data_IF_250947121631
#
_entry.id   IF_250947121631
#
_cell.length_a   1.000
_cell.length_b   1.000
_cell.length_c   1.000
_cell.angle_alpha   90.00
_cell.angle_beta   90.00
_cell.angle_gamma   90.00
#
_symmetry.space_group_name_H-M   'P 1'
#
loop_
_entity.id
_entity.type
_entity.pdbx_description
1 polymer ?
#
# COMPACT_ATOMS: atom_id res chain seq x y z
N UNK A 1 0.73 15.54 -7.38
CA UNK A 1 1.12 14.54 -7.02
C UNK A 1 2.72 14.77 -6.31
N UNK A 2 2.62 14.99 -5.25
CA UNK A 2 4.16 15.34 -4.60
C UNK A 2 4.75 14.17 -4.59
N UNK A 3 4.87 13.10 -5.26
CA UNK A 3 6.16 12.58 -5.23
C UNK A 3 6.11 11.16 -4.15
N UNK A 4 5.13 11.44 -3.17
CA UNK A 4 5.33 10.46 -1.50
C UNK A 4 4.20 9.43 -1.80
N UNK A 5 5.31 7.99 -1.83
CA UNK A 5 4.87 7.03 -1.74
C UNK A 5 3.69 6.76 -0.80
N UNK A 6 2.42 6.18 -1.14
CA UNK A 6 1.54 5.73 0.01
C UNK A 6 1.54 4.29 -0.40
N UNK A 7 1.41 3.24 1.05
CA UNK A 7 1.02 2.11 0.88
C UNK A 7 -0.35 1.52 1.40
N UNK A 8 -0.90 0.79 0.55
CA UNK A 8 -2.11 0.25 1.56
C UNK A 8 -2.34 -1.03 1.55
N UNK A 9 -2.44 -1.42 3.48
CA UNK A 9 -2.51 -2.54 4.05
C UNK A 9 -3.99 -2.71 4.69
N UNK A 10 -4.25 -4.24 5.19
CA UNK A 10 -5.89 -4.31 5.64
C UNK A 10 -5.64 -4.03 7.13
N UNK A 11 -6.32 -3.63 7.57
CA UNK A 11 -6.38 -3.58 9.33
C UNK A 11 -7.13 -4.40 10.32
N UNK A 12 -7.69 -5.45 9.37
CA UNK A 12 -7.78 -6.93 9.63
C UNK A 12 -7.10 -7.88 10.73
N UNK A 13 -5.48 -7.30 10.09
CA UNK A 13 -4.80 -8.31 10.44
C UNK A 13 -4.27 -9.57 9.31
N UNK A 14 -5.03 -10.14 9.46
CA UNK A 14 -5.05 -11.40 8.45
C UNK A 14 -5.86 -10.88 7.07
N UNK A 15 -5.34 -11.87 6.39
CA UNK A 15 -6.30 -11.67 4.75
C UNK A 15 -5.02 -10.86 4.08
N UNK A 16 -5.31 -10.46 2.69
CA UNK A 16 -4.53 -9.94 1.21
C UNK A 16 -5.61 -8.62 1.13
N UNK A 17 -5.20 -7.70 0.57
CA UNK A 17 -5.39 -6.49 0.25
C UNK A 17 -5.43 -6.54 -1.24
N UNK A 18 -6.89 -6.31 -1.80
CA UNK A 18 -7.18 -6.70 -3.54
C UNK A 18 -7.39 -5.44 -3.99
N UNK A 19 -7.05 -4.69 -4.74
CA UNK A 19 -7.65 -3.39 -5.23
C UNK A 19 -9.06 -3.81 -6.66
N UNK A 20 -8.69 -5.10 -7.02
CA UNK A 20 -9.60 -5.65 -8.07
C UNK A 20 -11.51 -5.14 -7.42
N UNK A 21 -11.96 -5.55 -6.66
CA UNK A 21 -12.99 -6.07 -6.16
C UNK A 21 -13.84 -4.61 -5.94
N UNK A 22 -13.71 -4.02 -5.39
CA UNK A 22 -14.33 -2.68 -4.95
C UNK A 22 -14.03 -1.33 -5.68
N UNK A 23 -15.10 -0.70 -6.26
CA UNK A 23 -14.88 0.84 -6.78
C UNK A 23 -13.81 1.62 -6.06
N UNK A 24 -14.31 1.60 -4.99
CA UNK A 24 -13.45 2.83 -3.98
C UNK A 24 -11.76 2.34 -4.02
N UNK A 25 -11.26 1.13 -4.06
CA UNK A 25 -9.98 0.83 -3.90
C UNK A 25 -9.49 0.37 -5.70
N UNK A 26 -10.57 0.50 -6.28
CA UNK A 26 -9.61 0.77 -8.09
C UNK A 26 -9.35 2.27 -7.75
N UNK A 27 -10.62 2.73 -7.54
CA UNK A 27 -10.34 4.40 -7.61
C UNK A 27 -8.64 4.85 -6.59
N UNK A 28 -8.70 4.31 -5.78
CA UNK A 28 -7.18 4.38 -4.90
C UNK A 28 -6.04 4.00 -5.37
N UNK A 29 -6.28 2.94 -5.96
CA UNK A 29 -5.08 2.26 -6.48
C UNK A 29 -4.80 2.33 -8.21
N UNK A 30 -5.93 2.66 -8.97
CA UNK A 30 -5.64 2.66 -10.17
C UNK A 30 -5.11 4.27 -10.43
N UNK A 31 -6.35 5.30 -10.17
CA UNK A 31 -6.58 6.54 -10.19
C UNK A 31 -5.41 7.32 -9.39
N UNK A 32 -4.75 7.03 -7.85
CA UNK A 32 -4.05 7.94 -7.37
C UNK A 32 -2.95 7.10 -7.21
N UNK A 33 -3.21 6.48 -7.70
CA UNK A 33 -1.45 5.30 -7.66
C UNK A 33 -0.92 4.96 -6.37
N UNK A 34 -1.91 4.39 -5.57
CA UNK A 34 -1.66 3.26 -4.16
C UNK A 34 -0.56 2.35 -4.52
N UNK A 35 -0.22 1.92 -3.43
CA UNK A 35 0.87 0.55 -3.71
C UNK A 35 0.08 -0.34 -2.67
N UNK A 36 -0.17 -1.18 -3.45
CA UNK A 36 -0.79 -2.66 -2.65
C UNK A 36 0.08 -3.06 -1.52
N UNK A 37 0.27 -3.19 0.03
CA UNK A 37 0.77 -3.82 0.88
C UNK A 37 0.42 -5.42 0.83
N UNK A 38 -0.27 -6.04 -0.14
CA UNK A 38 -0.77 -7.33 -0.04
C UNK A 38 -1.39 -7.88 1.05
N UNK A 39 -0.05 -8.67 1.57
CA UNK A 39 -0.47 -9.81 2.43
C UNK A 39 0.12 -8.75 3.87
N UNK A 40 0.83 -7.82 3.80
CA UNK A 40 1.91 -7.80 4.66
C UNK A 40 1.20 -7.08 5.60
N UNK A 41 1.84 -7.12 6.99
CA UNK A 41 1.11 -6.39 8.63
C UNK A 41 1.69 -4.93 8.25
N UNK A 42 0.74 -4.11 8.86
CA UNK A 42 0.53 -2.49 8.58
C UNK A 42 2.01 -2.68 9.48
N UNK A 43 2.49 -2.84 10.46
CA UNK A 43 4.05 -2.71 10.78
C UNK A 43 5.08 -3.08 10.23
N UNK A 44 4.96 -4.10 9.35
CA UNK A 44 5.98 -4.56 8.51
C UNK A 44 6.03 -3.91 7.14
N UNK A 45 4.84 -3.09 6.60
CA UNK A 45 5.07 -2.45 5.49
C UNK A 45 5.26 -1.09 5.90
N UNK A 46 5.52 -0.75 7.17
CA UNK A 46 5.62 0.54 7.73
C UNK A 46 7.22 0.39 7.74
N UNK A 47 7.80 -0.44 8.39
CA UNK A 47 9.28 -0.79 8.77
C UNK A 47 9.89 -0.73 6.85
N UNK A 48 9.40 -1.63 6.07
CA UNK A 48 9.71 -1.93 4.72
C UNK A 48 9.58 -0.55 4.14
N UNK A 49 8.52 0.46 4.25
CA UNK A 49 8.49 1.93 3.73
C UNK A 49 10.11 2.52 3.90
N UNK A 50 10.33 2.63 5.36
CA UNK A 50 11.53 3.14 5.83
C UNK A 50 13.08 2.67 4.98
N UNK A 51 12.74 1.45 4.89
CA UNK A 51 13.68 0.91 4.05
C UNK A 51 14.03 0.77 2.59
N UNK A 52 12.63 0.84 2.35
CA UNK A 52 12.85 1.28 0.84
C UNK A 52 13.46 2.58 0.21
N UNK A 53 12.75 3.37 1.06
CA UNK A 53 13.13 4.90 0.88
C UNK A 53 14.38 5.02 1.11
N UNK A 54 15.10 4.41 1.87
CA UNK A 54 16.36 4.74 1.81
C UNK A 54 18.08 4.25 1.18
N UNK A 55 17.05 2.93 0.35
CA UNK A 55 18.26 2.76 -0.72
C UNK A 55 17.58 2.85 -2.22
N UNK A 56 16.57 3.42 -2.11
CA UNK A 56 16.04 3.83 -3.87
C UNK A 56 15.74 5.37 -3.70
N UNK A 57 16.23 6.07 -4.58
CA UNK A 57 16.26 7.45 -5.11
C UNK A 57 14.94 8.15 -5.71
#
# INVERSE_FOLDING_TARGET
EQGIPFVITSQTIYGRVNPYVYANLRKLFIESKAIPGEDMLSETAYVKLMWVLAKTK
#
